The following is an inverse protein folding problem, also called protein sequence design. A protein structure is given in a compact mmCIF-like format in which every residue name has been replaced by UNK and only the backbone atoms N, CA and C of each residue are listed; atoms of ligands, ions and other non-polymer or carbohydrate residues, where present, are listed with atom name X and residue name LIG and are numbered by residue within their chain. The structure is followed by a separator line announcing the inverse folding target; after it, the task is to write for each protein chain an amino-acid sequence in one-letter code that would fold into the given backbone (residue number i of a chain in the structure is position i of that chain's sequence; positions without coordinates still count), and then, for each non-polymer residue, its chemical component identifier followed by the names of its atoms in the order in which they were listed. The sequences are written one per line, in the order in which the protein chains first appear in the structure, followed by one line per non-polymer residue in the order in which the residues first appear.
data_IF_124636827350
#
_entry.id   IF_124636827350
#
_cell.length_a   1.000
_cell.length_b   1.000
_cell.length_c   1.000
_cell.angle_alpha   90.00
_cell.angle_beta   90.00
_cell.angle_gamma   90.00
#
_symmetry.space_group_name_H-M   'P 1'
#
loop_
_entity.id
_entity.type
_entity.pdbx_description
1 polymer ?
#
# COMPACT_ATOMS: atom_id res chain seq x y z
N UNK A 1 0.10 2.35 44.83
CA UNK A 1 -0.80 1.34 44.28
C UNK A 1 -0.60 2.15 42.36
N UNK A 2 0.77 2.13 42.28
CA UNK A 2 1.09 3.02 41.18
C UNK A 2 0.71 2.26 39.60
N UNK A 3 -0.13 3.15 39.35
CA UNK A 3 -1.23 3.22 37.97
C UNK A 3 0.12 3.06 37.24
N UNK A 4 0.50 2.39 36.29
CA UNK A 4 0.96 2.33 35.20
C UNK A 4 0.66 3.38 34.19
N UNK A 5 1.86 4.61 33.97
CA UNK A 5 1.26 5.83 32.73
C UNK A 5 1.59 4.95 31.62
N UNK A 6 0.55 5.21 30.70
CA UNK A 6 0.86 4.36 29.54
C UNK A 6 1.78 4.75 28.52
N UNK A 7 2.94 4.25 28.50
CA UNK A 7 4.04 4.66 27.88
C UNK A 7 4.09 4.59 26.29
N UNK A 8 4.14 6.01 25.56
CA UNK A 8 3.99 6.11 24.43
C UNK A 8 4.90 5.28 23.47
N UNK A 9 3.85 4.52 21.84
CA UNK A 9 4.48 3.67 21.05
C UNK A 9 6.23 4.48 20.62
N UNK A 10 6.71 3.36 20.50
CA UNK A 10 8.03 3.72 20.10
C UNK A 10 8.03 4.26 18.76
N UNK A 11 8.70 5.73 18.67
CA UNK A 11 8.74 6.60 17.69
C UNK A 11 9.76 6.05 16.19
N UNK A 12 9.14 5.96 15.11
CA UNK A 12 10.38 5.47 13.95
C UNK A 12 10.87 6.76 13.16
N UNK A 13 11.86 6.20 13.12
CA UNK A 13 12.96 7.52 12.51
C UNK A 13 13.68 6.77 10.86
N UNK A 14 13.01 7.81 9.63
CA UNK A 14 13.61 7.35 8.49
C UNK A 14 14.71 7.17 8.45
N UNK A 15 15.17 6.00 7.97
CA UNK A 15 16.94 6.23 8.14
C UNK A 15 16.92 6.00 6.70
N UNK A 16 16.15 5.89 5.65
CA UNK A 16 16.22 6.26 3.87
C UNK A 16 15.16 6.66 3.24
N UNK A 17 14.88 7.22 2.36
CA UNK A 17 14.16 7.25 1.76
C UNK A 17 13.99 7.14 0.25
N UNK A 18 13.51 6.00 -0.82
CA UNK A 18 13.53 6.01 -2.30
C UNK A 18 12.59 6.39 -2.65
N UNK A 19 12.13 7.52 -3.92
CA UNK A 19 11.34 7.02 -4.88
C UNK A 19 11.21 5.63 -5.70
N UNK A 20 9.78 5.34 -5.84
CA UNK A 20 9.21 4.24 -6.58
C UNK A 20 8.70 4.45 -8.22
N UNK A 21 9.28 3.49 -8.98
CA UNK A 21 8.41 3.78 -10.34
C UNK A 21 6.83 3.43 -10.48
N UNK A 22 6.38 4.06 -11.13
CA UNK A 22 4.78 3.41 -11.24
C UNK A 22 4.67 1.97 -11.57
N UNK A 23 5.67 1.62 -12.05
CA UNK A 23 5.43 0.43 -12.31
C UNK A 23 5.89 -1.28 -11.23
N UNK A 24 6.91 -0.45 -10.18
CA UNK A 24 7.13 -1.04 -9.25
C UNK A 24 5.94 -1.11 -7.86
N UNK A 25 5.40 0.27 -7.76
CA UNK A 25 4.86 0.56 -6.67
C UNK A 25 3.41 -0.13 -7.50
N UNK A 26 3.12 -0.36 -8.50
CA UNK A 26 1.83 -1.28 -9.11
C UNK A 26 2.47 -2.51 -8.25
N UNK A 27 3.11 -2.81 -8.90
CA UNK A 27 3.73 -4.59 -8.49
C UNK A 27 3.83 -4.91 -7.31
N UNK A 28 4.13 -4.27 -6.20
CA UNK A 28 4.03 -4.30 -4.72
C UNK A 28 2.70 -4.05 -3.99
N UNK A 29 1.83 -3.36 -4.80
CA UNK A 29 0.35 -3.40 -4.47
C UNK A 29 -0.39 -5.07 -4.81
N UNK A 30 0.05 -5.26 -5.55
CA UNK A 30 -0.55 -6.58 -6.44
C UNK A 30 0.01 -8.02 -5.30
N UNK A 31 0.82 -7.30 -5.24
CA UNK A 31 1.78 -8.77 -4.34
C UNK A 31 0.85 -8.58 -3.21
N UNK A 32 1.03 -7.49 -2.55
CA UNK A 32 0.22 -7.29 -0.84
C UNK A 32 -1.06 -7.69 -0.78
N UNK A 33 -1.93 -7.00 -1.73
CA UNK A 33 -3.10 -7.37 -1.76
C UNK A 33 -3.52 -9.10 -2.05
N UNK A 34 -2.46 -9.36 -3.15
CA UNK A 34 -2.99 -11.31 -3.21
C UNK A 34 -2.57 -12.07 -1.93
N UNK A 35 -1.57 -11.62 -1.07
CA UNK A 35 -0.82 -12.04 0.11
C UNK A 35 -1.63 -11.55 1.83
N UNK A 36 -2.77 -10.41 1.55
CA UNK A 36 -3.30 -9.77 2.33
C UNK A 36 -4.31 -10.50 2.44
N UNK A 37 -5.54 -10.70 1.30
CA UNK A 37 -6.32 -11.06 1.10
C UNK A 37 -6.29 -13.20 1.22
N UNK A 38 -5.51 -13.46 0.79
CA UNK A 38 -4.74 -15.25 1.30
C UNK A 38 -4.63 -15.23 2.85
N UNK A 39 -4.63 -14.12 3.82
CA UNK A 39 -4.13 -14.74 5.13
C UNK A 39 -5.35 -13.62 6.18
N UNK A 40 -6.15 -13.27 5.14
CA UNK A 40 -7.48 -12.60 5.80
C UNK A 40 -8.45 -13.31 5.83
N UNK A 41 -8.40 -14.49 6.42
CA UNK A 41 -9.95 -15.15 6.67
C UNK A 41 -10.45 -15.03 6.80
N UNK A 42 -10.39 -14.11 8.38
CA UNK A 42 -11.98 -13.59 8.71
C UNK A 42 -11.74 -11.82 9.37
N UNK A 43 -11.63 -11.09 8.65
CA UNK A 43 -12.04 -9.92 8.82
C UNK A 43 -13.40 -9.40 9.46
N UNK A 44 -14.39 -10.12 9.44
CA UNK A 44 -15.45 -10.17 9.68
C UNK A 44 -15.89 -9.50 10.37
N UNK A 45 -15.96 -8.33 10.24
CA UNK A 45 -16.73 -6.81 10.87
C UNK A 45 -15.12 -5.82 11.44
N UNK A 46 -14.10 -5.91 10.54
CA UNK A 46 -12.80 -4.69 10.34
C UNK A 46 -13.68 -4.10 8.94
N UNK A 47 -12.80 -2.61 9.37
CA UNK A 47 -12.81 -1.51 8.10
C UNK A 47 -12.29 -1.76 6.96
N UNK A 48 -13.10 -2.50 6.11
CA UNK A 48 -12.53 -2.43 4.64
C UNK A 48 -12.15 -1.28 4.08
N UNK A 49 -12.09 0.31 4.07
CA UNK A 49 -11.93 1.14 3.65
C UNK A 49 -10.67 0.86 3.09
N UNK A 50 -9.52 0.59 4.00
CA UNK A 50 -8.53 0.88 3.50
C UNK A 50 -7.60 -0.56 2.16
N UNK A 51 -8.33 -1.36 2.64
CA UNK A 51 -8.14 -2.79 1.16
C UNK A 51 -8.71 -1.93 -0.10
N UNK A 52 -10.13 -1.17 0.06
CA UNK A 52 -10.76 -0.67 -0.86
C UNK A 52 -10.00 0.76 -1.63
N UNK A 53 -9.10 1.21 -0.97
CA UNK A 53 -8.31 1.85 -0.74
C UNK A 53 -6.95 1.84 -1.76
N UNK A 54 -6.65 0.79 -1.18
CA UNK A 54 -5.50 -0.14 -2.11
C UNK A 54 -5.99 -0.38 -3.59
N UNK A 55 -7.29 -1.03 -3.67
CA UNK A 55 -7.82 -1.59 -4.80
C UNK A 55 -7.49 -0.20 -6.16
N UNK A 56 -8.01 0.56 -5.78
CA UNK A 56 -8.45 2.12 -6.43
C UNK A 56 -7.13 2.18 -6.73
N UNK A 57 -6.01 2.34 -6.06
CA UNK A 57 -4.75 2.74 -5.98
C UNK A 57 -3.78 1.69 -7.19
N UNK A 58 -4.63 0.49 -7.00
CA UNK A 58 -3.49 -0.36 -7.98
C UNK A 58 -4.19 -0.11 -9.47
N UNK A 59 -5.76 0.00 -9.94
CA UNK A 59 -6.19 0.38 -10.48
C UNK A 59 -5.97 1.83 -10.90
N UNK A 60 -5.64 2.84 -10.49
CA UNK A 60 -5.03 3.70 -10.84
C UNK A 60 -3.38 4.07 -11.64
N UNK A 61 -3.13 3.22 -10.61
CA UNK A 61 -0.95 2.69 -11.69
C UNK A 61 -1.29 2.08 -12.84
N UNK A 62 -2.63 1.51 -12.71
CA UNK A 62 -2.44 0.67 -14.29
C UNK A 62 -2.50 1.57 -15.16
N UNK A 63 -4.12 2.42 -15.30
CA UNK A 63 -4.15 3.42 -16.22
C UNK A 63 -3.04 4.42 -15.82
N UNK A 64 -2.57 4.33 -15.59
CA UNK A 64 -0.98 5.22 -15.87
C UNK A 64 -0.11 4.77 -16.88
N UNK A 65 -0.03 3.41 -16.10
CA UNK A 65 0.78 2.88 -16.76
C UNK A 65 0.77 2.58 -18.88
N UNK A 66 -0.79 2.59 -19.02
CA UNK A 66 -1.56 2.30 -19.86
C UNK A 66 -1.44 3.60 -20.57
N UNK A 67 -1.71 4.67 -20.18
CA UNK A 67 -1.54 5.95 -20.72
C UNK A 67 -0.34 6.54 -21.21
N UNK A 68 1.02 6.12 -21.07
CA UNK A 68 2.43 6.27 -21.66
C UNK A 68 2.44 6.17 -23.45
N UNK A 69 1.68 6.99 -23.52
CA UNK A 69 2.00 6.91 -25.51
C UNK A 69 3.23 6.42 -25.56
N UNK A 70 3.60 5.47 -26.58
CA UNK A 70 4.84 5.73 -27.64
C UNK A 70 5.17 7.06 -28.41
N UNK A 71 6.15 7.67 -27.43
CA UNK A 71 6.19 8.50 -27.69
C UNK A 71 7.77 9.07 -27.94
N UNK A 72 8.51 7.93 -28.79
CA UNK A 72 9.76 7.94 -29.15
C UNK A 72 9.40 7.73 -30.92
N UNK A 73 9.14 8.82 -31.70
CA UNK A 73 9.49 8.84 -33.04
C UNK A 73 9.46 10.09 -33.27
N UNK A 74 10.37 10.78 -33.43
CA UNK A 74 10.63 12.13 -34.42
C UNK A 74 12.24 11.39 -34.59
#
# INVERSE_FOLDING_TARGET
MDSGTPTPPARFLPTSTKKLSTRAAQASLVDFLAEFEHRSSPLKGGDNAVTVQLHKLSKALAEERAKRPKDDSH
#
